data_IF_226077235584
#
_entry.id   IF_226077235584
#
_cell.length_a   1.000
_cell.length_b   1.000
_cell.length_c   1.000
_cell.angle_alpha   90.00
_cell.angle_beta   90.00
_cell.angle_gamma   90.00
#
_symmetry.space_group_name_H-M   'P 1'
#
loop_
_entity.id
_entity.type
_entity.pdbx_description
1 polymer ?
#
# COMPACT_ATOMS: atom_id res chain seq x y z
N UNK A 1 14.65 -17.90 -12.10
CA UNK A 1 15.09 -17.89 -10.72
C UNK A 1 14.00 -17.32 -9.86
N UNK A 2 13.40 -18.21 -8.93
CA UNK A 2 11.97 -17.90 -7.80
C UNK A 2 12.47 -17.30 -6.97
N UNK A 3 11.66 -15.85 -6.95
CA UNK A 3 12.10 -14.54 -5.87
C UNK A 3 11.09 -15.13 -4.85
N UNK A 4 12.47 -15.68 -3.94
CA UNK A 4 11.49 -16.11 -2.41
C UNK A 4 11.08 -15.04 -1.97
N UNK A 5 9.38 -15.37 -1.07
CA UNK A 5 8.74 -14.49 -1.10
C UNK A 5 9.80 -13.64 0.43
N UNK A 6 9.39 -12.47 0.58
CA UNK A 6 10.50 -11.89 1.64
C UNK A 6 10.52 -12.28 3.04
N UNK A 7 9.34 -13.41 3.74
CA UNK A 7 9.22 -13.08 4.81
C UNK A 7 10.33 -14.91 4.83
N UNK A 8 10.20 -15.61 4.03
CA UNK A 8 10.97 -16.88 3.75
C UNK A 8 12.60 -16.60 3.60
N UNK A 9 13.05 -15.66 2.67
CA UNK A 9 14.19 -15.02 2.80
C UNK A 9 14.56 -14.71 4.16
N UNK A 10 14.38 -13.44 5.29
CA UNK A 10 14.33 -13.45 5.83
C UNK A 10 14.69 -14.52 7.81
N UNK A 11 13.78 -15.56 7.48
CA UNK A 11 13.64 -16.61 7.92
C UNK A 11 14.64 -17.46 7.73
N UNK A 12 15.32 -17.86 6.55
CA UNK A 12 16.36 -18.18 5.92
C UNK A 12 17.75 -18.05 6.44
N UNK A 13 17.88 -16.37 6.44
CA UNK A 13 18.70 -15.90 6.73
C UNK A 13 19.06 -15.44 8.45
N UNK A 14 18.15 -15.65 9.03
CA UNK A 14 18.15 -15.61 10.71
C UNK A 14 19.01 -17.26 10.93
N UNK A 15 18.24 -18.22 10.52
CA UNK A 15 18.55 -19.51 10.40
C UNK A 15 19.87 -19.90 10.60
N UNK A 16 20.37 -19.59 9.06
CA UNK A 16 21.54 -19.77 8.80
C UNK A 16 22.72 -19.38 9.66
N UNK A 17 22.05 -17.75 9.74
CA UNK A 17 23.50 -16.98 11.17
C UNK A 17 23.31 -17.45 12.38
N UNK A 18 22.06 -18.05 12.50
CA UNK A 18 21.98 -18.74 14.13
C UNK A 18 22.63 -19.98 14.50
N UNK A 19 22.36 -20.71 13.19
CA UNK A 19 23.14 -22.45 13.06
C UNK A 19 24.93 -21.50 13.34
N UNK A 20 24.99 -20.90 12.53
CA UNK A 20 26.78 -20.67 12.30
C UNK A 20 27.11 -19.94 13.79
N UNK A 21 26.15 -19.35 14.15
CA UNK A 21 26.67 -18.24 15.51
C UNK A 21 26.85 -20.12 16.55
N UNK A 22 25.72 -20.86 16.61
CA UNK A 22 25.65 -21.55 17.91
C UNK A 22 27.23 -22.72 17.49
N UNK A 23 27.26 -23.32 16.24
CA UNK A 23 28.33 -24.09 15.95
C UNK A 23 29.87 -23.27 16.36
N UNK A 24 29.43 -22.28 15.98
CA UNK A 24 31.31 -21.27 15.90
C UNK A 24 31.74 -20.95 17.15
N UNK A 25 30.36 -20.58 17.95
CA UNK A 25 30.45 -19.76 19.18
C UNK A 25 30.56 -20.94 20.27
N UNK A 26 29.92 -22.05 20.20
CA UNK A 26 30.22 -23.23 21.33
C UNK A 26 31.94 -23.77 21.13
N UNK A 27 32.34 -23.85 20.03
CA UNK A 27 33.95 -24.20 19.54
C UNK A 27 34.72 -23.10 20.11
N UNK A 28 34.86 -21.69 20.12
CA UNK A 28 35.59 -20.94 20.49
C UNK A 28 35.41 -20.61 21.95
N UNK A 29 34.03 -21.23 22.71
CA UNK A 29 34.12 -21.38 24.12
C UNK A 29 35.02 -22.53 24.58
N UNK A 30 34.67 -23.54 24.03
CA UNK A 30 35.37 -24.95 24.07
C UNK A 30 37.09 -24.49 24.14
N UNK A 31 37.05 -23.92 23.35
CA UNK A 31 38.99 -23.44 23.40
C UNK A 31 39.24 -22.45 24.38
N UNK A 32 38.31 -21.98 25.19
CA UNK A 32 39.23 -20.67 25.78
C UNK A 32 38.92 -21.27 27.27
N UNK A 33 38.19 -22.01 27.51
CA UNK A 33 38.32 -22.47 29.40
C UNK A 33 37.73 -23.52 29.74
N UNK A 34 38.55 -24.23 30.44
CA UNK A 34 38.45 -25.79 30.65
C UNK A 34 37.92 -25.50 32.10
N UNK A 35 37.97 -23.99 32.96
CA UNK A 35 37.51 -24.01 34.34
C UNK A 35 35.70 -24.04 34.46
N UNK A 36 35.09 -24.45 34.90
CA UNK A 36 33.86 -24.61 35.13
C UNK A 36 32.88 -23.24 35.33
N UNK A 37 33.49 -22.44 36.22
CA UNK A 37 33.32 -20.95 37.27
C UNK A 37 33.32 -19.88 35.57
N UNK A 38 34.46 -20.09 34.96
CA UNK A 38 34.94 -18.79 34.20
C UNK A 38 33.57 -19.36 32.92
N UNK A 39 33.71 -20.48 32.79
CA UNK A 39 32.98 -21.12 31.45
C UNK A 39 31.14 -20.27 31.66
N UNK A 40 30.71 -20.96 33.10
CA UNK A 40 29.46 -19.92 33.01
C UNK A 40 29.15 -18.52 32.83
N UNK A 41 30.66 -17.78 33.32
CA UNK A 41 30.25 -16.37 33.29
C UNK A 41 30.21 -16.25 31.57
N UNK A 42 31.44 -16.79 30.52
CA UNK A 42 31.24 -16.93 29.23
C UNK A 42 30.16 -17.08 28.16
N UNK A 43 29.34 -18.30 28.83
CA UNK A 43 28.07 -18.63 28.74
C UNK A 43 26.62 -17.28 28.75
N UNK A 44 26.64 -16.81 29.67
CA UNK A 44 25.94 -15.50 29.95
C UNK A 44 26.19 -14.49 28.81
N UNK A 45 27.67 -14.26 28.78
CA UNK A 45 28.54 -13.01 27.64
C UNK A 45 27.74 -13.33 26.39
N UNK A 46 28.27 -14.39 26.12
CA UNK A 46 27.61 -15.25 24.37
C UNK A 46 26.11 -15.20 23.97
N UNK A 47 25.38 -15.30 25.45
CA UNK A 47 23.85 -14.78 25.28
C UNK A 47 23.66 -13.85 24.98
N UNK A 48 24.15 -13.17 26.05
CA UNK A 48 23.98 -11.47 25.38
C UNK A 48 24.95 -11.25 23.97
N UNK A 49 25.60 -11.43 23.46
CA UNK A 49 26.51 -11.10 22.65
C UNK A 49 25.22 -11.61 21.07
N UNK A 50 24.58 -13.06 20.88
CA UNK A 50 23.79 -13.23 20.38
C UNK A 50 22.47 -12.53 20.26
N UNK A 51 21.63 -12.28 21.14
CA UNK A 51 20.48 -11.82 21.56
C UNK A 51 21.08 -10.21 21.05
N UNK A 52 21.69 -9.43 21.00
CA UNK A 52 22.33 -7.86 20.84
C UNK A 52 22.38 -7.93 18.99
N UNK A 53 23.55 -8.79 18.77
CA UNK A 53 23.54 -9.55 16.94
C UNK A 53 22.33 -9.67 16.11
N UNK A 54 21.56 -11.20 16.95
CA UNK A 54 20.62 -10.81 16.14
C UNK A 54 19.36 -10.47 16.02
N UNK A 55 19.08 -9.18 17.21
CA UNK A 55 18.15 -7.97 16.83
C UNK A 55 18.55 -7.42 16.26
N UNK A 56 20.10 -6.64 15.86
CA UNK A 56 20.48 -5.53 15.05
C UNK A 56 20.08 -6.35 13.39
N UNK A 57 20.60 -7.75 13.08
CA UNK A 57 20.62 -8.20 11.83
C UNK A 57 18.72 -8.40 11.35
N UNK A 58 17.81 -8.93 12.34
CA UNK A 58 16.66 -8.65 12.30
C UNK A 58 15.85 -7.25 11.94
N UNK A 59 16.20 -6.52 13.13
CA UNK A 59 15.83 -5.15 12.73
C UNK A 59 16.37 -4.34 11.36
N UNK A 60 17.58 -4.93 10.80
CA UNK A 60 17.80 -4.34 9.51
C UNK A 60 17.15 -5.22 8.40
N UNK A 61 17.37 -6.16 8.59
CA UNK A 61 15.99 -7.35 7.72
C UNK A 61 14.84 -7.10 7.57
N UNK A 62 13.68 -6.28 8.76
CA UNK A 62 12.90 -5.62 8.88
C UNK A 62 12.68 -4.38 8.29
N UNK A 63 13.39 -3.84 8.37
CA UNK A 63 13.90 -2.11 7.91
C UNK A 63 13.92 -2.23 6.08
N UNK A 64 14.10 -3.06 6.29
CA UNK A 64 14.56 -3.15 4.34
C UNK A 64 13.21 -3.89 3.92
N UNK A 65 13.06 -4.57 4.37
CA UNK A 65 11.66 -5.09 3.77
C UNK A 65 10.45 -4.34 4.10
N UNK A 66 10.32 -3.83 5.56
CA UNK A 66 9.20 -2.53 5.38
C UNK A 66 9.30 -1.38 4.98
N UNK A 67 10.28 -0.88 4.16
CA UNK A 67 10.86 0.30 3.19
C UNK A 67 9.98 0.17 1.75
N UNK A 68 10.32 -1.37 1.19
CA UNK A 68 9.88 -1.70 0.14
C UNK A 68 8.77 -1.64 0.26
N UNK A 69 8.18 -1.84 1.32
CA UNK A 69 6.17 -2.00 1.32
C UNK A 69 5.48 -0.91 1.28
N UNK A 70 6.67 0.14 2.00
CA UNK A 70 6.52 1.41 2.38
C UNK A 70 6.30 2.11 1.08
N UNK A 71 6.65 1.80 -0.16
CA UNK A 71 7.02 2.36 -1.32
C UNK A 71 6.34 1.62 -2.60
N UNK A 72 5.87 0.62 -2.15
CA UNK A 72 4.80 0.22 -3.23
C UNK A 72 3.78 0.44 -2.54
N UNK A 73 3.27 0.57 -1.41
CA UNK A 73 1.93 1.56 -1.31
C UNK A 73 1.90 2.81 -1.74
N UNK A 74 2.78 3.81 -1.58
CA UNK A 74 3.05 5.15 -2.00
C UNK A 74 2.87 5.19 -3.36
N UNK A 75 3.50 4.14 -3.91
CA UNK A 75 3.35 3.78 -5.82
C UNK A 75 1.71 3.82 -6.53
N UNK A 76 1.37 2.31 -5.39
CA UNK A 76 -0.04 2.29 -5.53
C UNK A 76 -0.91 3.61 -5.42
N UNK A 77 -0.80 4.40 -4.51
CA UNK A 77 -2.10 5.78 -4.53
C UNK A 77 -1.16 6.65 -4.88
N UNK A 78 -0.17 6.60 -5.51
CA UNK A 78 0.07 7.52 -6.71
C UNK A 78 -0.33 7.32 -8.34
N UNK A 79 -0.32 6.29 -7.88
CA UNK A 79 -1.09 5.84 -9.29
C UNK A 79 -2.73 6.24 -9.07
N UNK A 80 -3.07 5.65 -8.35
CA UNK A 80 -4.70 5.51 -8.17
C UNK A 80 -5.20 6.57 -8.37
N UNK A 81 -4.20 7.70 -7.50
CA UNK A 81 -4.70 9.45 -7.82
C UNK A 81 -4.64 10.21 -9.03
N UNK A 82 -3.69 9.41 -9.55
CA UNK A 82 -4.10 9.54 -11.35
C UNK A 82 -4.56 9.16 -12.09
N UNK A 83 -4.31 7.64 -11.93
CA UNK A 83 -5.65 7.08 -12.52
C UNK A 83 -7.62 8.16 -12.39
N UNK A 84 -7.74 8.65 -11.17
CA UNK A 84 -8.51 9.68 -10.66
C UNK A 84 -9.00 10.36 -11.18
N UNK A 85 -7.43 11.25 -11.22
CA UNK A 85 -7.74 12.43 -12.01
C UNK A 85 -8.20 12.26 -13.48
N UNK A 86 -7.57 11.54 -13.89
CA UNK A 86 -7.61 10.53 -15.64
C UNK A 86 -9.06 10.71 -15.90
N UNK A 87 -9.91 9.75 -14.91
CA UNK A 87 -11.27 9.87 -14.64
C UNK A 87 -11.98 10.94 -14.72
N UNK A 88 -11.63 11.82 -13.93
CA UNK A 88 -12.03 12.93 -13.72
C UNK A 88 -12.37 13.93 -14.73
N UNK A 89 -11.08 14.11 -15.87
CA UNK A 89 -10.61 15.06 -17.10
C UNK A 89 -12.00 14.29 -18.10
N UNK A 90 -11.82 13.23 -18.23
CA UNK A 90 -12.78 12.96 -19.01
C UNK A 90 -14.17 12.29 -18.96
N UNK A 91 -14.52 12.60 -17.64
CA UNK A 91 -16.03 12.78 -17.31
C UNK A 91 -16.28 14.25 -17.41
N UNK A 92 -15.73 14.94 -17.13
CA UNK A 92 -15.63 16.47 -17.13
C UNK A 92 -15.74 17.02 -18.62
N UNK A 93 -15.04 16.29 -19.39
CA UNK A 93 -14.69 17.04 -20.92
C UNK A 93 -16.64 15.96 -21.58
N UNK A 94 -16.50 15.22 -21.13
CA UNK A 94 -17.72 14.16 -21.56
C UNK A 94 -18.95 14.98 -20.89
N UNK A 95 -19.28 15.85 -20.02
CA UNK A 95 -20.35 16.51 -19.63
C UNK A 95 -20.34 17.75 -20.26
N UNK A 96 -19.09 18.39 -21.01
CA UNK A 96 -19.18 19.28 -21.40
C UNK A 96 -19.76 19.54 -22.73
N UNK A 97 -19.33 18.20 -23.59
CA UNK A 97 -20.05 17.69 -24.44
C UNK A 97 -21.59 17.46 -24.50
N UNK A 98 -21.94 16.83 -23.89
CA UNK A 98 -23.29 16.31 -23.33
C UNK A 98 -24.00 17.89 -22.90
N UNK A 99 -23.43 18.90 -22.47
CA UNK A 99 -23.68 20.13 -22.11
C UNK A 99 -24.29 21.33 -23.80
N UNK A 100 -23.26 20.83 -24.83
CA UNK A 100 -23.08 21.18 -25.64
C UNK A 100 -24.32 20.88 -26.60
N UNK A 101 -24.58 19.69 -26.28
CA UNK A 101 -25.60 18.61 -27.14
C UNK A 101 -26.84 19.57 -26.65
N UNK A 102 -27.13 19.32 -25.38
CA UNK A 102 -28.47 19.70 -24.67
C UNK A 102 -28.91 21.54 -25.60
N UNK A 103 -27.73 22.27 -25.64
CA UNK A 103 -28.14 23.71 -26.29
C UNK A 103 -28.05 23.23 -27.58
N UNK A 104 -27.92 22.63 -28.52
CA UNK A 104 -28.36 22.66 -29.96
C UNK A 104 -29.44 22.07 -29.71
N UNK A 105 -29.79 20.65 -29.00
CA UNK A 105 -31.38 20.33 -29.23
C UNK A 105 -32.33 21.26 -28.31
N UNK A 106 -31.78 22.33 -27.59
CA UNK A 106 -33.32 23.43 -27.08
C UNK A 106 -33.29 24.24 -28.50
N UNK A 107 -32.30 24.29 -29.78
CA UNK A 107 -32.09 25.28 -30.27
C UNK A 107 -33.04 24.55 -31.81
N UNK A 108 -33.20 22.93 -31.61
CA UNK A 108 -33.78 22.48 -32.79
C UNK A 108 -35.22 22.01 -32.61
N UNK A 109 -35.95 22.48 -33.95
CA UNK A 109 -37.17 22.22 -33.39
C UNK A 109 -37.56 20.94 -33.52
N UNK A 110 -38.81 20.32 -32.80
CA UNK A 110 -39.06 19.08 -32.56
C UNK A 110 -38.81 17.86 -31.10
N UNK A 111 -37.63 18.56 -31.21
CA UNK A 111 -37.70 18.06 -29.49
C UNK A 111 -38.60 18.46 -28.10
N UNK A 112 -38.96 17.68 -27.51
CA UNK A 112 -39.86 18.51 -26.33
C UNK A 112 -39.83 18.82 -25.21
N UNK A 113 -40.01 20.16 -24.73
CA UNK A 113 -39.29 20.85 -23.69
C UNK A 113 -38.58 20.07 -22.43
N UNK A 114 -39.69 18.93 -22.11
CA UNK A 114 -39.43 18.38 -20.94
C UNK A 114 -38.80 17.18 -20.89
N UNK A 115 -38.23 16.75 -22.28
CA UNK A 115 -37.24 15.77 -22.57
C UNK A 115 -35.89 16.53 -22.20
N UNK A 116 -35.33 18.03 -22.61
CA UNK A 116 -34.25 18.86 -22.60
C UNK A 116 -34.18 19.05 -21.18
N UNK A 117 -35.37 19.38 -20.33
CA UNK A 117 -35.15 19.66 -19.06
C UNK A 117 -34.63 18.61 -17.82
N UNK A 118 -35.31 17.35 -18.64
CA UNK A 118 -34.89 16.10 -17.71
C UNK A 118 -33.14 15.79 -18.12
N UNK A 119 -32.67 16.08 -19.42
CA UNK A 119 -31.53 16.03 -19.53
C UNK A 119 -30.79 16.92 -19.06
N UNK A 120 -30.89 18.22 -18.91
CA UNK A 120 -30.43 19.18 -17.88
C UNK A 120 -30.29 18.65 -16.63
N UNK A 121 -31.05 18.42 -15.85
CA UNK A 121 -31.08 17.61 -14.57
C UNK A 121 -29.69 16.39 -14.56
N UNK A 122 -29.98 15.81 -15.80
CA UNK A 122 -29.03 14.49 -15.25
C UNK A 122 -27.46 15.27 -15.25
N UNK A 123 -27.62 16.06 -16.52
CA UNK A 123 -26.04 16.74 -16.47
C UNK A 123 -26.35 16.86 -15.50
N UNK A 124 -26.40 18.02 -14.73
CA UNK A 124 -26.35 18.90 -13.59
C UNK A 124 -26.32 17.68 -12.41
N UNK A 125 -26.85 16.70 -11.80
CA UNK A 125 -26.62 16.16 -11.03
C UNK A 125 -25.33 14.87 -11.02
N UNK A 126 -25.40 14.74 -11.94
CA UNK A 126 -23.96 13.97 -12.58
C UNK A 126 -22.51 14.41 -12.63
N UNK A 127 -22.42 15.60 -12.92
CA UNK A 127 -21.38 17.04 -12.58
C UNK A 127 -21.16 16.74 -10.57
N UNK A 128 -22.39 17.00 -10.35
CA UNK A 128 -22.08 17.47 -8.36
C UNK A 128 -22.30 15.78 -7.75
N UNK A 129 -22.25 14.78 -8.29
CA UNK A 129 -21.86 13.49 -8.33
C UNK A 129 -20.30 13.31 -8.11
N UNK A 130 -20.04 13.23 -9.57
CA UNK A 130 -18.55 13.20 -9.99
C UNK A 130 -18.06 14.38 -9.39
N UNK A 131 -17.98 15.30 -8.71
CA UNK A 131 -17.27 16.42 -7.57
C UNK A 131 -17.52 16.24 -6.27
N UNK A 132 -18.44 15.24 -5.69
CA UNK A 132 -18.79 14.61 -4.81
C UNK A 132 -17.44 13.61 -3.96
N UNK A 133 -17.26 12.91 -4.91
CA UNK A 133 -17.09 11.54 -5.10
C UNK A 133 -15.08 11.89 -5.33
N UNK A 134 -14.87 12.79 -5.83
CA UNK A 134 -13.50 13.58 -6.12
C UNK A 134 -12.73 14.10 -5.15
N UNK A 135 -13.61 14.32 -4.03
CA UNK A 135 -13.59 15.12 -2.20
C UNK A 135 -13.31 13.79 -1.18
N UNK A 136 -13.02 12.96 -2.03
CA UNK A 136 -12.67 11.56 -1.00
C UNK A 136 -11.72 11.65 -0.99
N UNK A 137 -10.78 11.76 0.65
CA UNK A 137 -9.38 11.84 0.59
C UNK A 137 -8.97 9.93 0.86
N UNK A 138 -9.68 8.95 1.13
CA UNK A 138 -9.69 7.86 0.63
C UNK A 138 -10.62 6.79 0.94
N UNK A 139 -11.11 6.69 -0.31
CA UNK A 139 -12.28 5.56 -0.61
C UNK A 139 -11.89 4.75 -0.38
N UNK A 140 -12.44 4.43 1.12
CA UNK A 140 -12.52 2.88 1.49
C UNK A 140 -13.97 2.57 0.73
N UNK A 141 -13.70 1.36 0.62
CA UNK A 141 -14.97 0.22 -0.43
C UNK A 141 -16.68 0.81 0.47
N UNK A 142 -16.22 0.50 1.71
CA UNK A 142 -17.86 1.03 2.17
C UNK A 142 -17.77 2.80 2.11
N UNK A 143 -16.90 3.44 1.82
CA UNK A 143 -17.64 4.76 1.36
C UNK A 143 -17.73 5.09 0.02
N UNK A 144 -17.31 4.33 -0.66
CA UNK A 144 -17.64 4.30 -2.42
C UNK A 144 -19.30 4.16 -2.28
N UNK A 145 -19.69 2.66 -1.81
CA UNK A 145 -20.85 1.95 -2.19
C UNK A 145 -22.35 2.76 -1.21
N UNK A 146 -21.42 3.93 -0.02
CA UNK A 146 -22.58 4.91 0.32
C UNK A 146 -22.53 6.08 -0.38
N UNK A 147 -21.49 6.41 -1.10
CA UNK A 147 -21.45 7.40 -2.44
C UNK A 147 -22.45 7.35 -3.40
N UNK A 148 -22.03 6.27 -3.52
CA UNK A 148 -22.42 5.72 -5.60
C UNK A 148 -24.34 4.91 -5.16
N UNK A 149 -24.36 4.27 -3.96
CA UNK A 149 -25.56 3.60 -3.98
C UNK A 149 -26.20 4.00 -1.80
N UNK A 150 -26.81 5.42 -2.17
CA UNK A 150 -27.71 5.93 -1.37
C UNK A 150 -28.47 4.77 -0.98
N UNK A 151 -29.10 4.55 -0.05
CA UNK A 151 -30.65 3.56 0.32
C UNK A 151 -31.54 4.59 0.45
#
# INVERSE_FOLDING_TARGET
>A
MSRLSPPLRTTLIYGFFGLCWIIFSDRVLEALSDNPHILSQLQSLKGMAYVVITSLLLYGLMRRDYSRIVAQEEEKRRLFVSTMRAVQHILNNFLQSMSLFAFEAKTTPGFRPEAIELFDKVIFSTRDEIVSLSSLEQPSEEEIRRTVFPR
#
